data_IF_414340121816
#
_entry.id   IF_414340121816
#
_cell.length_a   1.000
_cell.length_b   1.000
_cell.length_c   1.000
_cell.angle_alpha   90.00
_cell.angle_beta   90.00
_cell.angle_gamma   90.00
#
_symmetry.space_group_name_H-M   'P 1'
#
loop_
_entity.id
_entity.type
_entity.pdbx_description
1 polymer ?
#
# COMPACT_ATOMS: atom_id res chain seq x y z
N UNK A 1 9.29 25.27 -0.89
CA UNK A 1 9.19 26.17 -1.91
C UNK A 1 7.37 26.49 -1.46
N UNK A 2 7.30 27.63 -1.51
CA UNK A 2 6.21 28.27 -0.80
C UNK A 2 4.85 28.01 -1.84
N UNK A 3 5.23 27.80 -3.13
CA UNK A 3 3.93 28.01 -3.68
C UNK A 3 3.93 26.05 -4.11
N UNK A 4 4.65 25.32 -3.81
CA UNK A 4 4.29 23.68 -3.40
C UNK A 4 3.33 23.46 -2.40
N UNK A 5 3.63 24.12 -1.17
CA UNK A 5 2.92 24.47 0.29
C UNK A 5 1.18 24.59 -0.19
N UNK A 6 1.58 26.15 -1.01
CA UNK A 6 -0.11 26.87 -1.35
C UNK A 6 -0.83 25.84 -2.15
N UNK A 7 -0.30 25.19 -2.98
CA UNK A 7 -0.92 24.10 -3.98
C UNK A 7 -1.22 23.10 -3.23
N UNK A 8 -0.85 22.55 -2.37
CA UNK A 8 -1.21 21.27 -1.39
C UNK A 8 -2.37 22.15 -0.38
N UNK A 9 -2.23 23.17 -0.17
CA UNK A 9 -3.34 23.84 0.58
C UNK A 9 -4.74 23.34 -0.35
N UNK A 10 -4.47 24.06 -1.08
CA UNK A 10 -5.75 23.93 -1.95
C UNK A 10 -6.59 22.79 -2.15
N UNK A 11 -5.53 21.66 -2.67
CA UNK A 11 -5.83 20.27 -2.75
C UNK A 11 -6.38 19.71 -1.65
N UNK A 12 -5.69 19.81 -0.56
CA UNK A 12 -6.37 19.64 0.87
C UNK A 12 -7.80 20.03 0.85
N UNK A 13 -7.98 21.01 0.63
CA UNK A 13 -9.15 21.72 1.01
C UNK A 13 -10.23 21.00 -0.15
N UNK A 14 -9.88 20.96 -1.56
CA UNK A 14 -10.87 20.24 -2.35
C UNK A 14 -11.03 18.48 -2.03
N UNK A 15 -9.60 18.05 -1.25
CA UNK A 15 -10.54 16.75 -0.80
C UNK A 15 -11.02 16.81 0.55
N UNK A 16 -11.39 17.80 1.38
CA UNK A 16 -11.98 17.81 2.96
C UNK A 16 -13.28 17.93 2.50
N UNK A 17 -13.74 18.49 1.72
CA UNK A 17 -15.60 18.13 1.54
C UNK A 17 -16.43 17.14 1.47
N UNK A 18 -17.27 17.04 3.06
CA UNK A 18 -17.78 15.77 2.61
C UNK A 18 -19.09 16.30 2.09
N UNK A 19 -19.85 15.06 1.65
CA UNK A 19 -20.81 14.90 0.68
C UNK A 19 -21.83 15.11 1.76
N UNK A 20 -22.07 15.34 3.13
CA UNK A 20 -22.79 15.62 4.02
C UNK A 20 -23.89 16.93 3.82
N UNK A 21 -23.07 17.81 2.93
CA UNK A 21 -23.72 18.96 2.73
C UNK A 21 -24.63 18.98 1.21
N UNK A 22 -24.26 17.82 0.18
CA UNK A 22 -25.10 18.00 -1.34
C UNK A 22 -26.23 17.03 -1.48
N UNK A 23 -26.93 17.18 -0.19
CA UNK A 23 -28.24 16.01 -0.22
C UNK A 23 -29.11 16.84 -1.27
N UNK A 24 -29.47 17.78 -1.26
CA UNK A 24 -30.35 18.42 -2.31
C UNK A 24 -30.13 18.97 -4.09
N UNK A 25 -28.89 18.96 -4.62
CA UNK A 25 -28.84 18.68 -5.77
C UNK A 25 -27.83 17.96 -6.33
N UNK A 26 -28.14 17.47 -7.18
CA UNK A 26 -27.18 16.61 -7.63
C UNK A 26 -26.23 16.85 -9.20
N UNK A 27 -26.18 18.09 -9.41
CA UNK A 27 -25.57 18.82 -10.67
C UNK A 27 -24.37 19.28 -9.19
N UNK A 28 -24.51 19.52 -8.22
CA UNK A 28 -23.37 20.20 -7.38
C UNK A 28 -22.41 18.70 -6.91
N UNK A 29 -23.06 17.23 -6.88
CA UNK A 29 -22.09 16.23 -6.50
C UNK A 29 -21.05 16.15 -7.75
N UNK A 30 -21.53 16.42 -8.97
CA UNK A 30 -20.57 15.74 -9.86
C UNK A 30 -19.23 16.98 -10.22
N UNK A 31 -19.85 18.15 -10.06
CA UNK A 31 -18.65 19.00 -9.93
C UNK A 31 -18.02 19.44 -8.85
N UNK A 32 -17.99 18.69 -8.01
CA UNK A 32 -17.55 17.96 -6.12
C UNK A 32 -16.79 17.34 -6.59
N UNK A 33 -16.75 15.91 -6.93
CA UNK A 33 -16.50 15.09 -7.51
C UNK A 33 -14.99 14.97 -8.69
N UNK A 34 -15.17 16.06 -9.55
CA UNK A 34 -14.93 16.38 -10.57
C UNK A 34 -13.66 17.30 -10.17
N UNK A 35 -13.86 18.41 -9.58
CA UNK A 35 -12.66 19.30 -8.39
C UNK A 35 -11.82 18.38 -7.86
N UNK A 36 -12.43 17.39 -6.83
CA UNK A 36 -11.13 16.11 -6.55
C UNK A 36 -10.61 15.54 -7.04
N UNK A 37 -11.26 14.73 -8.37
CA UNK A 37 -10.50 14.38 -9.57
C UNK A 37 -8.96 15.25 -10.03
N UNK A 38 -9.44 16.41 -10.44
CA UNK A 38 -8.38 17.32 -10.65
C UNK A 38 -7.50 17.62 -9.40
N UNK A 39 -7.64 17.65 -8.12
CA UNK A 39 -6.94 17.83 -7.35
C UNK A 39 -6.08 16.39 -6.73
N UNK A 40 -6.44 15.58 -6.50
CA UNK A 40 -5.63 14.09 -6.28
C UNK A 40 -4.75 13.60 -7.52
N UNK A 41 -4.97 14.37 -8.82
CA UNK A 41 -4.17 13.67 -9.70
C UNK A 41 -2.98 14.87 -9.59
N UNK A 42 -3.22 16.39 -9.55
CA UNK A 42 -1.91 17.64 -9.17
C UNK A 42 -1.16 16.71 -8.05
N UNK A 43 -1.87 16.12 -7.07
CA UNK A 43 -1.44 15.74 -5.86
C UNK A 43 -0.41 14.32 -6.46
N UNK A 44 -0.80 13.31 -6.90
CA UNK A 44 0.01 12.38 -7.60
C UNK A 44 1.08 12.78 -8.54
N UNK A 45 0.93 14.02 -9.32
CA UNK A 45 1.99 14.70 -10.19
C UNK A 45 2.88 15.13 -8.79
N UNK A 46 2.71 15.81 -7.71
CA UNK A 46 3.12 16.33 -7.18
C UNK A 46 4.02 15.23 -6.40
N UNK A 47 3.06 14.60 -6.10
CA UNK A 47 4.18 13.43 -5.16
C UNK A 47 5.08 12.56 -5.88
N UNK A 48 5.30 12.80 -7.51
CA UNK A 48 6.44 12.02 -8.54
C UNK A 48 7.05 13.00 -8.10
N UNK A 49 7.00 13.97 -8.39
CA UNK A 49 8.42 15.19 -8.00
C UNK A 49 8.89 15.23 -6.92
N UNK A 50 8.32 14.85 -5.82
CA UNK A 50 8.30 15.14 -3.93
C UNK A 50 9.71 14.23 -3.94
N UNK A 51 10.38 13.80 -5.26
CA UNK A 51 12.07 12.71 -4.63
C UNK A 51 13.30 13.68 -4.46
N UNK A 52 13.09 14.91 -4.28
CA UNK A 52 14.21 16.08 -4.03
C UNK A 52 13.35 17.21 -3.06
N UNK A 53 12.49 16.88 -2.54
CA UNK A 53 11.90 17.80 -1.89
C UNK A 53 11.82 18.19 0.04
N UNK A 54 11.91 19.89 0.48
CA UNK A 54 12.17 19.92 2.03
C UNK A 54 11.40 19.44 3.17
N UNK A 55 11.29 19.27 3.86
CA UNK A 55 10.39 18.41 4.88
C UNK A 55 9.22 19.11 5.04
N UNK A 56 9.17 20.43 4.78
CA UNK A 56 7.82 21.28 4.73
C UNK A 56 6.90 20.67 3.91
N UNK A 57 7.08 20.45 2.97
CA UNK A 57 5.99 19.91 1.49
C UNK A 57 5.50 18.50 2.17
N UNK A 58 6.55 17.67 2.67
CA UNK A 58 5.79 16.21 3.08
C UNK A 58 4.85 16.44 4.08
N UNK A 59 4.73 17.50 5.17
CA UNK A 59 4.58 16.81 6.61
C UNK A 59 2.66 17.67 6.23
N UNK A 60 2.37 18.28 4.50
CA UNK A 60 1.01 18.57 4.00
C UNK A 60 0.74 17.38 3.06
N UNK A 61 1.59 16.80 2.47
CA UNK A 61 1.19 15.78 1.28
C UNK A 61 0.54 14.90 2.13
N UNK A 62 0.92 13.99 3.50
CA UNK A 62 0.55 12.88 4.24
C UNK A 62 -1.12 13.08 4.35
N UNK A 63 -1.57 14.49 4.87
CA UNK A 63 -2.91 14.68 5.36
C UNK A 63 -3.59 14.52 3.76
N UNK A 64 -3.00 14.66 2.64
CA UNK A 64 -3.63 15.18 1.54
C UNK A 64 -3.90 14.04 0.66
N UNK A 65 -2.74 12.91 0.73
CA UNK A 65 -3.13 11.48 1.03
C UNK A 65 -4.23 10.66 1.35
N UNK A 66 -3.85 10.96 2.79
CA UNK A 66 -5.63 10.16 3.37
C UNK A 66 -6.24 10.30 2.89
N UNK A 67 -6.80 11.65 3.20
CA UNK A 67 -8.09 12.53 2.69
C UNK A 67 -8.53 11.75 1.23
N UNK A 68 -7.94 11.56 0.63
CA UNK A 68 -7.51 10.95 -1.04
C UNK A 68 -7.81 9.32 -0.93
N UNK A 69 -7.02 8.75 0.26
CA UNK A 69 -7.17 7.47 0.14
C UNK A 69 -8.90 6.98 1.03
N UNK A 70 -9.40 7.92 1.84
CA UNK A 70 -10.86 7.79 2.41
C UNK A 70 -12.00 8.47 1.55
N UNK A 71 -11.48 8.98 0.41
CA UNK A 71 -12.80 9.55 -0.25
C UNK A 71 -13.83 8.79 -1.30
N UNK A 72 -14.88 9.19 -0.74
CA UNK A 72 -15.94 8.39 -1.49
C UNK A 72 -15.67 7.85 -3.05
N UNK A 73 -15.31 8.81 -3.65
CA UNK A 73 -14.95 8.21 -5.17
C UNK A 73 -13.71 7.05 -5.59
N UNK A 74 -14.19 5.78 -6.16
CA UNK A 74 -12.81 5.13 -6.12
C UNK A 74 -12.32 5.39 -7.09
N UNK A 75 -12.06 6.85 -8.37
CA UNK A 75 -11.41 6.90 -9.09
C UNK A 75 -10.71 8.14 -7.79
N UNK A 76 -11.16 8.75 -7.20
CA UNK A 76 -9.85 9.51 -5.99
C UNK A 76 -9.24 8.71 -5.19
N UNK A 77 -9.95 7.66 -4.48
CA UNK A 77 -9.31 6.43 -3.81
C UNK A 77 -8.12 5.97 -4.59
N UNK A 78 -8.23 5.80 -5.61
CA UNK A 78 -7.41 5.00 -6.33
C UNK A 78 -6.06 5.52 -6.73
N UNK A 79 -6.06 7.39 -6.79
CA UNK A 79 -4.88 8.01 -7.03
C UNK A 79 -4.50 8.71 -5.36
N UNK A 80 -5.22 8.59 -4.56
CA UNK A 80 -4.87 8.57 -3.45
C UNK A 80 -3.85 7.16 -2.78
N UNK A 81 -4.17 5.98 -3.15
CA UNK A 81 -3.29 4.78 -2.85
C UNK A 81 -1.81 4.82 -3.44
N UNK A 82 -1.98 5.34 -5.05
CA UNK A 82 -1.08 5.89 -5.92
C UNK A 82 0.17 6.32 -5.44
N UNK A 83 -0.48 7.97 -4.57
CA UNK A 83 0.52 8.34 -4.09
C UNK A 83 1.11 7.68 -3.14
N UNK A 84 -0.13 7.05 -2.04
CA UNK A 84 0.99 6.49 -1.11
C UNK A 84 2.23 5.91 -1.38
N UNK A 85 2.03 4.81 -2.88
CA UNK A 85 2.95 3.72 -2.81
C UNK A 85 4.03 4.61 -3.55
N UNK A 86 4.12 5.86 -3.89
CA UNK A 86 5.00 6.62 -4.49
C UNK A 86 6.11 6.72 -3.29
N UNK A 87 5.15 7.28 -2.46
CA UNK A 87 5.79 8.11 -0.83
C UNK A 87 6.59 6.78 -0.14
N UNK A 88 5.83 5.67 0.03
CA UNK A 88 6.25 4.08 0.09
C UNK A 88 7.73 3.62 -0.52
N UNK A 89 7.77 4.54 -1.75
CA UNK A 89 9.52 3.92 -2.39
C UNK A 89 10.18 5.03 -2.13
N UNK A 90 9.85 5.97 -1.97
CA UNK A 90 10.76 7.27 -1.25
C UNK A 90 11.57 7.38 -0.35
N UNK A 91 12.90 7.50 -0.16
CA UNK A 91 13.58 7.30 1.21
C UNK A 91 13.47 7.89 2.45
N UNK A 92 12.87 9.43 2.11
CA UNK A 92 13.29 10.25 2.93
C UNK A 92 11.89 10.57 3.50
N UNK A 93 10.89 9.61 3.97
CA UNK A 93 10.00 9.99 4.93
C UNK A 93 10.48 9.10 6.21
N UNK A 94 10.04 9.24 7.21
CA UNK A 94 10.40 9.16 8.57
C UNK A 94 9.28 8.00 8.86
N UNK A 95 9.57 7.09 9.73
CA UNK A 95 8.60 5.96 10.53
C UNK A 95 7.24 6.57 11.14
N UNK A 96 7.28 7.50 11.73
CA UNK A 96 6.51 7.96 12.43
C UNK A 96 5.25 8.87 11.41
N UNK A 97 6.07 9.44 10.19
CA UNK A 97 5.17 10.12 8.86
C UNK A 97 4.85 8.78 8.07
N UNK A 98 4.88 7.66 8.05
CA UNK A 98 4.67 6.36 7.45
C UNK A 98 4.00 5.76 8.04
N UNK A 99 3.35 5.86 9.37
CA UNK A 99 3.09 5.24 9.90
C UNK A 99 1.11 5.29 9.68
N UNK A 100 0.56 6.35 9.99
CA UNK A 100 -1.12 6.47 9.41
C UNK A 100 -1.17 5.79 8.19
N UNK A 101 -0.24 6.35 6.72
CA UNK A 101 -0.33 5.58 5.47
C UNK A 101 -0.24 4.31 5.33
N UNK A 102 0.68 3.81 6.06
CA UNK A 102 0.57 2.22 6.81
C UNK A 102 -0.62 1.50 6.63
N UNK A 103 -1.07 2.32 7.80
CA UNK A 103 -3.13 1.56 8.51
C UNK A 103 -3.55 1.73 7.16
N UNK A 104 -3.88 3.13 6.89
CA UNK A 104 -4.93 2.85 5.25
C UNK A 104 -4.34 2.32 4.24
N UNK A 105 -2.88 2.05 4.09
CA UNK A 105 -2.20 0.97 2.80
C UNK A 105 -3.13 -0.32 3.10
N UNK A 106 -3.06 -1.16 4.42
CA UNK A 106 -3.32 -1.73 5.00
C UNK A 106 -4.87 -2.10 4.77
N UNK A 107 -6.05 -1.24 4.85
CA UNK A 107 -7.50 -0.90 4.96
C UNK A 107 -7.73 -1.01 3.76
N UNK A 108 -6.97 -0.59 2.23
CA UNK A 108 -7.03 -0.54 1.10
C UNK A 108 -7.22 -1.90 0.41
N UNK A 109 -5.97 -2.67 1.33
CA UNK A 109 -6.20 -4.01 0.87
C UNK A 109 -7.45 -4.92 1.09
N UNK A 110 -8.21 -4.34 1.34
CA UNK A 110 -9.66 -5.24 2.00
C UNK A 110 -10.50 -5.16 0.81
N UNK A 111 -10.96 -5.82 -0.14
CA UNK A 111 -12.26 -5.64 -1.44
C UNK A 111 -11.36 -5.16 -2.31
N UNK A 112 -9.71 -4.71 -1.96
CA UNK A 112 -9.15 -4.19 -3.30
C UNK A 112 -9.64 -4.62 -4.98
N UNK A 113 -9.85 -3.75 -5.66
CA UNK A 113 -9.66 -4.35 -7.50
C UNK A 113 -8.37 -4.35 -8.11
N UNK A 114 -8.47 -5.11 -9.01
CA UNK A 114 -6.76 -5.49 -9.39
C UNK A 114 -6.44 -4.41 -10.27
N UNK A 115 -7.38 -3.13 -10.07
CA UNK A 115 -6.31 -1.57 -10.41
C UNK A 115 -5.63 -0.92 -9.03
N UNK A 116 -6.29 -1.60 -8.00
CA UNK A 116 -6.02 -0.51 -6.85
C UNK A 116 -5.07 -1.49 -5.81
N UNK A 117 -5.14 -2.82 -5.78
CA UNK A 117 -4.74 -4.11 -5.32
C UNK A 117 -2.71 -3.55 -5.10
N UNK A 118 -2.09 -3.25 -6.85
CA UNK A 118 -0.99 -3.96 -6.83
C UNK A 118 -0.32 -2.23 -5.88
N UNK A 119 -0.97 -1.18 -6.17
CA UNK A 119 -0.68 -0.17 -4.82
C UNK A 119 -0.89 -0.08 -3.93
N UNK A 120 -1.65 -0.31 -3.46
CA UNK A 120 -1.97 -1.03 -1.85
C UNK A 120 -1.03 -1.96 -1.06
N UNK A 121 -1.00 -2.90 -2.38
CA UNK A 121 0.13 -3.84 -1.97
C UNK A 121 1.66 -3.72 -1.80
N UNK A 122 2.44 -2.74 -2.30
CA UNK A 122 3.35 -2.27 -3.00
C UNK A 122 3.69 -1.39 -1.81
N UNK A 123 2.29 -0.83 -1.26
CA UNK A 123 2.61 0.04 -0.25
C UNK A 123 2.65 -0.19 1.19
N UNK A 124 2.19 -1.13 1.58
CA UNK A 124 1.81 -1.78 2.75
C UNK A 124 3.22 -2.50 2.98
N UNK A 125 3.72 -3.40 2.09
CA UNK A 125 4.24 -3.69 2.09
C UNK A 125 5.92 -3.12 2.45
N UNK A 126 6.47 -2.45 1.54
CA UNK A 126 7.55 -1.28 1.81
C UNK A 126 7.54 -0.15 2.67
N UNK A 127 6.00 0.03 3.39
CA UNK A 127 6.31 1.34 4.59
C UNK A 127 6.63 0.39 5.67
N UNK A 128 5.95 -1.26 5.70
CA UNK A 128 5.90 -2.02 6.89
C UNK A 128 7.69 -2.36 6.86
N UNK A 129 8.20 -2.95 6.08
CA UNK A 129 9.90 -2.89 6.05
C UNK A 129 10.28 -1.93 6.74
N UNK A 130 9.91 -0.88 5.72
CA UNK A 130 10.76 1.12 6.58
C UNK A 130 10.69 1.17 7.90
N UNK A 131 9.47 0.97 8.62
CA UNK A 131 8.95 1.29 9.97
C UNK A 131 9.98 0.33 10.55
N UNK A 132 10.02 -1.19 10.29
CA UNK A 132 10.44 -2.31 11.04
C UNK A 132 12.25 -1.92 10.95
N UNK A 133 12.63 -1.54 10.10
CA UNK A 133 14.24 -1.16 9.65
C UNK A 133 14.58 0.29 10.89
N UNK A 134 13.76 1.07 11.39
CA UNK A 134 13.83 1.95 12.08
C UNK A 134 13.20 1.75 13.59
N UNK A 135 12.80 0.65 13.43
CA UNK A 135 12.11 0.62 15.47
C UNK A 135 13.07 -0.20 15.87
N UNK A 136 13.76 0.04 16.61
CA UNK A 136 14.72 -0.11 17.80
C UNK A 136 13.43 -0.25 19.02
N UNK A 137 12.25 -0.29 18.93
CA UNK A 137 11.40 -0.37 19.82
C UNK A 137 11.07 -2.19 20.28
N UNK A 138 11.58 -2.40 20.53
CA UNK A 138 11.59 -4.54 20.59
C UNK A 138 10.88 -4.99 19.64
N UNK A 139 10.93 -6.20 19.91
CA UNK A 139 10.78 -7.22 18.96
C UNK A 139 9.09 -7.73 18.20
N UNK A 140 8.50 -7.51 19.91
CA UNK A 140 6.90 -7.89 19.33
C UNK A 140 6.20 -7.08 18.85
N UNK A 141 6.90 -5.14 18.95
CA UNK A 141 6.34 -4.20 18.13
C UNK A 141 6.61 -4.37 16.32
N UNK A 142 7.81 -5.07 15.97
CA UNK A 142 8.02 -5.40 14.62
C UNK A 142 7.30 -6.34 14.27
N UNK A 143 7.21 -7.38 15.38
CA UNK A 143 6.26 -8.62 14.89
C UNK A 143 5.16 -8.53 14.78
N UNK A 144 4.28 -7.79 15.65
CA UNK A 144 3.07 -7.08 15.30
C UNK A 144 2.87 -6.50 13.79
N UNK A 145 3.36 -5.82 13.03
CA UNK A 145 3.90 -5.14 12.25
C UNK A 145 3.73 -5.71 10.82
N UNK A 146 4.50 -7.12 11.30
CA UNK A 146 4.45 -7.81 9.83
C UNK A 146 3.50 -8.59 9.67
N UNK A 147 2.60 -9.19 11.06
CA UNK A 147 1.76 -9.89 11.28
C UNK A 147 0.43 -9.14 10.39
N UNK A 148 0.21 -8.12 11.02
CA UNK A 148 -0.97 -7.14 10.23
C UNK A 148 -0.82 -7.10 8.84
N UNK A 149 0.50 -6.98 8.41
CA UNK A 149 0.35 -6.56 6.79
C UNK A 149 0.39 -8.37 6.27
N UNK A 150 0.85 -9.17 6.92
CA UNK A 150 0.74 -10.50 6.01
C UNK A 150 -0.51 -11.05 6.10
N UNK A 151 -1.56 -10.20 7.61
CA UNK A 151 -3.17 -11.11 7.41
C UNK A 151 -3.64 -10.24 6.34
N UNK A 152 -3.81 -9.15 6.02
CA UNK A 152 -4.34 -8.52 4.75
C UNK A 152 -4.23 -8.75 4.36
N UNK A 153 -2.79 -8.93 3.17
CA UNK A 153 -2.16 -9.40 2.03
C UNK A 153 -2.76 -10.95 1.64
N UNK A 154 -2.73 -11.86 2.82
CA UNK A 154 -3.09 -13.25 2.71
C UNK A 154 -4.53 -13.55 2.40
N UNK A 155 -5.43 -12.26 3.11
CA UNK A 155 -6.91 -12.36 2.92
C UNK A 155 -7.38 -12.25 1.83
N UNK A 156 -7.22 -11.18 1.08
CA UNK A 156 -6.72 -10.66 -0.24
C UNK A 156 -6.95 -11.50 -1.36
N UNK A 157 -5.50 -11.93 -1.07
CA UNK A 157 -4.89 -12.57 -1.86
C UNK A 157 -5.23 -14.68 -2.34
N UNK A 158 -5.43 -14.92 -1.15
CA UNK A 158 -6.36 -16.19 -0.98
C UNK A 158 -7.83 -15.91 -1.23
N UNK A 159 -8.80 -15.06 -1.38
CA UNK A 159 -9.93 -14.86 -1.89
C UNK A 159 -9.78 -14.99 -3.80
N UNK A 160 -8.62 -14.80 -4.66
CA UNK A 160 -8.36 -14.21 -5.60
C UNK A 160 -7.13 -15.31 -6.02
N UNK A 161 -6.88 -16.71 -5.16
CA UNK A 161 -6.08 -17.58 -5.41
C UNK A 161 -6.23 -18.12 -7.22
N UNK A 162 -6.89 -18.38 -7.42
CA UNK A 162 -6.65 -18.84 -9.20
C UNK A 162 -7.05 -17.52 -10.22
N UNK A 163 -7.03 -16.34 -9.23
CA UNK A 163 -6.59 -14.98 -10.66
C UNK A 163 -5.48 -14.91 -10.84
N UNK A 164 -4.72 -15.32 -12.31
CA UNK A 164 -3.68 -14.68 -12.70
C UNK A 164 -3.15 -13.22 -12.56
N UNK A 165 -4.10 -12.72 -12.13
CA UNK A 165 -3.70 -11.28 -12.26
C UNK A 165 -3.38 -10.91 -10.64
N UNK A 166 -4.06 -11.57 -10.05
CA UNK A 166 -3.59 -11.05 -8.47
C UNK A 166 -2.08 -12.08 -8.21
N UNK A 167 -1.87 -13.22 -8.72
CA UNK A 167 -0.87 -14.41 -8.55
C UNK A 167 0.15 -13.13 -9.01
N UNK A 168 0.07 -12.73 -9.91
CA UNK A 168 1.48 -12.35 -10.66
C UNK A 168 1.85 -11.07 -9.45
N UNK A 169 1.23 -10.18 -9.46
CA UNK A 169 1.21 -8.61 -8.18
C UNK A 169 1.97 -9.23 -6.90
N UNK A 170 1.54 -10.71 -6.52
CA UNK A 170 1.79 -10.93 -5.12
C UNK A 170 2.95 -11.72 -5.47
N UNK A 171 3.39 -12.28 -6.74
CA UNK A 171 4.79 -12.81 -6.76
C UNK A 171 5.74 -11.63 -6.78
N UNK A 172 5.10 -10.38 -8.06
CA UNK A 172 6.63 -9.39 -7.95
C UNK A 172 6.41 -8.96 -6.40
N UNK A 173 5.94 -8.38 -5.66
CA UNK A 173 5.76 -7.74 -4.26
C UNK A 173 6.46 -8.72 -2.87
N UNK A 174 5.96 -9.83 -2.96
CA UNK A 174 6.09 -10.28 -1.97
C UNK A 174 6.73 -11.28 -1.36
N UNK A 175 7.88 -11.53 -2.13
CA UNK A 175 9.23 -12.65 -2.16
C UNK A 175 10.27 -11.71 -1.09
N UNK A 176 10.12 -10.61 -1.54
CA UNK A 176 11.08 -9.05 -1.25
C UNK A 176 10.31 -9.21 0.50
N UNK A 177 9.29 -9.02 0.48
CA UNK A 177 9.03 -8.29 1.16
C UNK A 177 9.08 -9.63 2.88
N UNK A 178 8.99 -11.09 2.18
CA UNK A 178 9.29 -12.37 2.85
C UNK A 178 10.55 -12.56 3.71
N UNK A 179 11.52 -12.04 2.91
CA UNK A 179 13.08 -11.70 2.90
C UNK A 179 13.25 -10.96 4.29
N UNK A 180 12.41 -9.65 3.86
CA UNK A 180 12.65 -9.01 5.39
C UNK A 180 11.82 -9.33 6.50
N UNK A 181 10.65 -9.99 6.22
CA UNK A 181 10.44 -10.40 7.72
C UNK A 181 10.60 -11.53 8.23
N UNK A 182 11.90 -12.26 7.47
CA UNK A 182 12.61 -13.31 8.27
C UNK A 182 11.59 -14.05 9.11
N UNK A 183 12.30 -14.71 9.84
CA UNK A 183 11.24 -15.63 11.05
C UNK A 183 9.87 -15.54 11.28
N UNK A 184 9.61 -13.82 11.10
CA UNK A 184 8.11 -13.76 11.13
C UNK A 184 7.29 -14.17 10.18
N UNK A 185 7.49 -14.64 9.26
CA UNK A 185 6.98 -15.41 8.44
C UNK A 185 6.24 -16.74 9.05
N UNK A 186 6.81 -17.37 9.96
CA UNK A 186 6.56 -18.73 10.56
C UNK A 186 4.67 -19.23 10.36
N UNK A 187 4.51 -18.19 11.62
CA UNK A 187 3.14 -17.93 12.13
C UNK A 187 2.22 -18.03 10.88
N UNK A 188 2.80 -17.86 9.77
CA UNK A 188 1.76 -17.43 8.28
C UNK A 188 2.05 -18.44 7.37
N UNK A 189 2.91 -19.22 7.72
CA UNK A 189 2.99 -20.40 6.44
C UNK A 189 1.95 -21.51 5.96
N UNK A 190 1.44 -21.84 7.42
CA UNK A 190 -0.13 -22.69 7.09
C UNK A 190 -0.61 -21.77 5.99
N UNK A 191 -0.59 -20.13 5.84
CA UNK A 191 -1.33 -20.06 4.60
C UNK A 191 -0.80 -19.43 3.72
N UNK A 192 0.63 -19.03 3.35
CA UNK A 192 1.53 -18.97 2.38
C UNK A 192 1.84 -20.70 1.31
N UNK A 193 1.58 -21.27 2.28
CA UNK A 193 2.10 -22.40 0.95
C UNK A 193 0.98 -22.87 0.78
N UNK A 194 -0.32 -23.42 0.70
CA UNK A 194 -1.67 -23.54 0.19
C UNK A 194 -1.59 -22.48 -0.95
N UNK A 195 -1.57 -20.85 -0.87
CA UNK A 195 -1.58 -19.88 -1.76
C UNK A 195 -0.55 -20.53 -2.94
N UNK A 196 0.52 -20.39 -2.15
CA UNK A 196 1.60 -20.56 -3.10
C UNK A 196 1.52 -22.04 -4.30
N UNK A 197 1.19 -23.30 -3.88
CA UNK A 197 0.77 -24.33 -4.52
C UNK A 197 -0.14 -24.15 -5.12
N UNK A 198 -1.12 -23.30 -5.17
CA UNK A 198 -2.63 -22.66 -6.11
C UNK A 198 -1.58 -21.78 -7.18
N UNK A 199 -0.67 -21.38 -7.04
CA UNK A 199 -0.20 -20.71 -7.97
C UNK A 199 0.78 -21.24 -8.71
N UNK A 200 1.97 -22.41 -7.79
CA UNK A 200 2.69 -23.28 -8.96
C UNK A 200 1.34 -24.35 -9.94
N UNK A 201 0.00 -24.75 -9.48
CA UNK A 201 -0.54 -25.29 -10.37
C UNK A 201 -1.26 -24.62 -11.74
N UNK A 202 -0.99 -22.90 -11.96
CA UNK A 202 -1.34 -22.29 -12.86
C UNK A 202 -0.62 -22.61 -14.05
N UNK A 203 -1.68 -22.25 -15.17
CA UNK A 203 -1.21 -22.43 -16.51
C UNK A 203 -0.09 -21.26 -17.41
N UNK A 204 0.06 -20.65 -16.42
CA UNK A 204 1.30 -19.16 -16.55
C UNK A 204 1.92 -19.60 -16.44
N UNK A 205 3.10 -20.05 -16.73
CA UNK A 205 4.72 -20.33 -16.61
C UNK A 205 5.17 -19.42 -15.36
N UNK A 206 4.84 -17.88 -15.80
CA UNK A 206 5.41 -16.62 -14.69
C UNK A 206 5.35 -17.19 -13.59
N UNK A 207 3.72 -17.48 -13.14
CA UNK A 207 3.09 -17.24 -12.23
C UNK A 207 4.22 -18.44 -11.71
N UNK A 208 4.13 -20.06 -12.52
CA UNK A 208 4.41 -21.16 -11.63
C UNK A 208 5.69 -21.03 -11.18
N UNK A 209 6.75 -20.27 -12.24
CA UNK A 209 8.35 -20.04 -11.49
C UNK A 209 8.24 -19.06 -10.39
N UNK A 210 7.49 -17.88 -10.49
CA UNK A 210 7.25 -16.87 -9.61
C UNK A 210 6.61 -17.23 -8.33
N UNK A 211 5.63 -18.30 -8.32
CA UNK A 211 5.74 -18.98 -6.67
C UNK A 211 7.01 -20.01 -6.53
N UNK A 212 7.35 -20.67 -7.32
CA UNK A 212 8.67 -21.41 -6.76
C UNK A 212 9.85 -20.62 -6.74
N UNK A 213 9.90 -20.01 -7.15
CA UNK A 213 11.11 -18.95 -6.18
C UNK A 213 10.38 -18.21 -4.95
N UNK A 214 9.14 -18.09 -4.89
CA UNK A 214 8.34 -17.37 -3.57
C UNK A 214 9.05 -18.62 -2.56
N UNK A 215 8.32 -19.87 -2.75
CA UNK A 215 8.17 -21.14 -2.06
C UNK A 215 9.51 -21.22 -1.45
N UNK A 216 10.92 -21.16 -2.28
CA UNK A 216 12.22 -21.28 -2.03
C UNK A 216 12.55 -20.47 -0.91
N UNK A 217 12.32 -19.02 -0.83
CA UNK A 217 12.38 -17.76 0.29
C UNK A 217 11.37 -18.23 1.39
N UNK A 218 10.55 -18.22 1.47
CA UNK A 218 9.53 -18.61 2.38
C UNK A 218 10.30 -19.73 3.20
N UNK A 219 10.82 -21.00 2.64
CA UNK A 219 11.58 -22.21 3.15
C UNK A 219 12.66 -21.93 3.60
N UNK A 220 13.46 -20.81 3.22
CA UNK A 220 15.14 -20.05 3.33
C UNK A 220 15.24 -19.65 4.56
N UNK A 221 13.48 -18.54 4.65
CA UNK A 221 13.17 -18.00 5.94
C UNK A 221 13.01 -18.54 6.81
N UNK A 222 12.08 -19.52 7.28
CA UNK A 222 11.78 -20.25 7.73
C UNK A 222 12.23 -21.24 8.24
N UNK A 223 12.88 -21.70 7.71
CA UNK A 223 13.85 -22.56 8.20
C UNK A 223 14.70 -22.20 9.67
N UNK A 224 14.89 -22.89 11.11
CA UNK A 224 15.63 -22.44 11.79
C UNK A 224 17.11 -22.37 11.58
N UNK A 225 18.20 -21.75 10.43
CA UNK A 225 19.37 -21.75 10.80
C UNK A 225 19.99 -22.01 12.24
N UNK A 226 20.45 -23.08 12.44
CA UNK A 226 21.66 -23.51 13.40
C UNK A 226 22.76 -22.73 13.37
N UNK A 227 22.99 -21.58 14.31
CA UNK A 227 24.08 -20.96 14.42
C UNK A 227 24.25 -20.97 15.91
#
# INVERSE_FOLDING_TARGET
CAIVQDALMVIFQALDKPKEDLSFRRDDEDDVDARALVAVRQLHFITCALSRTNGGVKRISIPCVLRAMDYPSHAVKMYGIRCAARISAAAEYSSDELAPLLAASRDALIGATPKIWPYALESACNMTVKIAAVHVKGEDVLKNEYRETFTRVLDTASLHAMDVKYAALVLAVFPSFMESANLFIVPHLSRIFPLLCAYLQSVNDDVSIGAANAMRVAVERAWPRVG
#
